data_IF_415861773212
#
_entry.id   IF_415861773212
#
_cell.length_a   1.000
_cell.length_b   1.000
_cell.length_c   1.000
_cell.angle_alpha   90.00
_cell.angle_beta   90.00
_cell.angle_gamma   90.00
#
_symmetry.space_group_name_H-M   'P 1'
#
loop_
_entity.id
_entity.type
_entity.pdbx_description
1 polymer ?
#
# COMPACT_ATOMS: atom_id res chain seq x y z
N UNK A 1 11.59 3.23 -15.28
CA UNK A 1 11.04 4.07 -14.47
C UNK A 1 12.61 4.35 -13.82
N UNK A 2 13.08 5.56 -13.71
CA UNK A 2 14.08 6.44 -13.15
C UNK A 2 13.37 6.91 -12.54
N UNK A 3 13.85 7.05 -10.76
CA UNK A 3 13.56 7.24 -9.79
C UNK A 3 14.20 8.97 -9.43
N UNK A 4 14.17 9.76 -9.98
CA UNK A 4 14.63 10.97 -9.71
C UNK A 4 13.88 11.80 -8.27
N UNK A 5 15.10 11.74 -7.46
CA UNK A 5 14.44 12.63 -5.86
C UNK A 5 14.85 14.05 -5.99
N UNK A 6 14.08 14.56 -6.10
CA UNK A 6 14.13 16.16 -6.01
C UNK A 6 13.66 16.24 -4.69
N UNK A 7 15.30 16.92 -3.92
CA UNK A 7 14.89 17.22 -2.51
C UNK A 7 15.24 16.73 -1.23
N UNK A 8 16.11 15.78 -1.36
CA UNK A 8 16.53 15.65 -0.35
C UNK A 8 19.00 15.55 -0.66
N UNK A 9 19.39 16.40 -0.58
CA UNK A 9 20.81 16.87 -0.91
C UNK A 9 22.05 16.34 0.00
N UNK A 10 21.18 15.53 1.28
CA UNK A 10 22.08 15.25 2.06
C UNK A 10 22.88 13.52 2.36
N UNK A 11 21.52 12.94 1.60
CA UNK A 11 21.78 11.19 1.90
C UNK A 11 21.56 10.90 0.38
N UNK A 12 22.95 9.70 0.02
CA UNK A 12 23.40 9.62 -1.43
C UNK A 12 21.74 8.40 -1.50
N UNK A 13 21.08 8.51 -2.81
CA UNK A 13 20.19 7.54 -2.84
C UNK A 13 19.65 6.28 -2.44
N UNK A 14 20.98 5.36 -2.41
CA UNK A 14 21.08 3.95 -2.02
C UNK A 14 21.41 4.30 -0.33
N UNK A 15 21.54 5.12 0.62
CA UNK A 15 21.34 5.45 1.85
C UNK A 15 19.68 5.36 2.36
N UNK A 16 18.97 5.99 1.49
CA UNK A 16 17.88 6.70 1.59
C UNK A 16 17.09 5.07 1.97
N UNK A 17 17.48 4.19 0.34
CA UNK A 17 16.66 3.11 0.15
C UNK A 17 16.80 2.13 1.47
N UNK A 18 18.32 1.66 1.47
CA UNK A 18 18.93 0.64 2.62
C UNK A 18 17.72 1.26 3.61
N UNK A 19 17.74 2.37 3.99
CA UNK A 19 16.89 3.29 5.40
C UNK A 19 15.79 2.75 5.63
N UNK A 20 14.92 2.92 4.42
CA UNK A 20 13.34 2.56 4.08
C UNK A 20 12.92 1.34 4.05
N UNK A 21 13.86 0.39 3.39
CA UNK A 21 13.55 -0.91 3.62
C UNK A 21 13.80 -1.47 4.96
N UNK A 22 14.75 -1.11 5.57
CA UNK A 22 15.54 -1.69 7.08
C UNK A 22 14.30 -1.34 8.36
N UNK A 23 13.87 -0.05 8.08
CA UNK A 23 12.56 0.58 9.29
C UNK A 23 11.34 -0.65 9.09
N UNK A 24 11.10 -0.69 7.52
CA UNK A 24 10.01 -1.83 7.29
C UNK A 24 10.22 -2.92 7.38
N UNK A 25 11.18 -3.54 8.45
CA UNK A 25 11.84 -4.56 8.11
C UNK A 25 11.74 -5.30 6.75
N UNK A 26 11.69 -5.26 5.62
CA UNK A 26 11.66 -5.66 4.01
C UNK A 26 12.95 -5.70 3.65
N UNK A 27 13.08 -6.24 2.63
CA UNK A 27 14.42 -7.01 2.01
C UNK A 27 14.30 -6.22 0.48
N UNK A 28 15.59 -5.29 -0.25
CA UNK A 28 15.70 -5.18 -1.28
C UNK A 28 15.76 -6.38 -2.27
N UNK A 29 15.84 -7.62 -1.78
CA UNK A 29 16.21 -8.49 -3.07
C UNK A 29 14.29 -8.73 -3.16
N UNK A 30 13.72 -8.12 -2.25
CA UNK A 30 11.78 -9.09 -2.62
C UNK A 30 10.89 -7.35 -3.32
N UNK A 31 11.56 -6.01 -2.66
CA UNK A 31 10.75 -4.79 -2.72
C UNK A 31 11.66 -3.89 -3.50
N UNK A 32 11.20 -2.91 -4.41
CA UNK A 32 11.56 -1.85 -5.52
C UNK A 32 10.98 -0.64 -4.35
N UNK A 33 11.92 0.20 -4.18
CA UNK A 33 11.32 1.56 -3.70
C UNK A 33 11.32 2.90 -4.45
N UNK A 34 10.16 3.80 -4.47
CA UNK A 34 9.99 4.71 -5.06
C UNK A 34 9.72 5.91 -4.33
N UNK A 35 10.93 7.03 -4.18
CA UNK A 35 10.33 8.09 -3.66
C UNK A 35 9.59 8.92 -4.22
N UNK A 36 9.01 9.80 -3.56
CA UNK A 36 7.82 10.07 -3.96
C UNK A 36 7.49 11.75 -3.38
N UNK A 37 7.24 12.56 -4.03
CA UNK A 37 7.55 14.15 -3.66
C UNK A 37 6.39 14.44 -2.31
N UNK A 38 5.23 14.02 -2.20
CA UNK A 38 3.87 13.69 -1.31
C UNK A 38 3.11 12.99 -1.76
N UNK A 39 2.49 12.42 -0.23
CA UNK A 39 1.73 11.15 -0.49
C UNK A 39 0.63 10.89 -1.35
N UNK A 40 0.04 12.47 -2.10
CA UNK A 40 -1.13 11.95 -3.21
C UNK A 40 -0.51 11.93 -4.21
N UNK A 41 0.94 12.01 -4.65
CA UNK A 41 1.47 11.81 -6.25
C UNK A 41 1.45 10.29 -5.96
N UNK A 42 1.70 9.43 -4.63
CA UNK A 42 2.19 8.25 -4.27
C UNK A 42 0.97 7.45 -4.93
N UNK A 43 -0.14 7.83 -4.18
CA UNK A 43 -1.54 7.39 -4.49
C UNK A 43 -2.02 7.68 -5.85
N UNK A 44 -2.07 8.50 -7.00
CA UNK A 44 -1.71 8.60 -8.21
C UNK A 44 -1.07 7.76 -9.01
N UNK A 45 -0.07 7.88 -8.55
CA UNK A 45 1.28 6.73 -9.21
C UNK A 45 0.32 5.44 -9.61
N UNK A 46 -0.24 4.52 -7.97
CA UNK A 46 -0.81 3.62 -7.83
C UNK A 46 -2.02 3.90 -8.94
N UNK A 47 -2.68 4.54 -8.80
CA UNK A 47 -3.82 4.67 -9.58
C UNK A 47 -4.16 4.57 -10.91
N UNK A 48 -2.96 4.67 -11.76
CA UNK A 48 -2.59 5.20 -13.11
C UNK A 48 -2.43 3.79 -13.20
N UNK A 49 -1.26 3.36 -12.41
CA UNK A 49 -0.22 1.83 -13.13
C UNK A 49 -1.04 0.75 -12.70
N UNK A 50 -1.76 0.85 -11.59
CA UNK A 50 -2.85 -0.51 -11.37
C UNK A 50 -3.87 -1.11 -12.73
N UNK A 51 -3.34 -2.05 -13.04
CA UNK A 51 -4.36 -2.54 -13.74
C UNK A 51 -5.74 -2.74 -13.20
N UNK A 52 -6.41 -1.82 -13.52
CA UNK A 52 -8.03 -2.15 -13.42
C UNK A 52 -8.57 -1.80 -14.17
N UNK A 53 -9.92 -2.73 -14.30
CA UNK A 53 -10.90 -3.21 -15.81
C UNK A 53 -12.03 -3.44 -15.08
N UNK A 54 -12.92 -3.67 -15.73
CA UNK A 54 -14.49 -3.48 -16.02
C UNK A 54 -14.40 -5.13 -15.22
N UNK A 55 -14.34 -5.93 -14.01
CA UNK A 55 -15.03 -7.30 -13.52
C UNK A 55 -14.06 -7.48 -12.68
N UNK A 56 -12.95 -6.58 -12.32
CA UNK A 56 -12.13 -6.84 -10.94
C UNK A 56 -12.70 -5.50 -10.12
N UNK A 57 -12.00 -5.40 -8.88
CA UNK A 57 -12.18 -4.51 -7.81
C UNK A 57 -11.49 -3.84 -7.07
N UNK A 58 -11.69 -2.79 -6.71
CA UNK A 58 -11.19 -1.77 -5.73
C UNK A 58 -11.76 -1.78 -4.41
N UNK A 59 -11.22 -2.14 -3.47
CA UNK A 59 -11.79 -1.78 -2.24
C UNK A 59 -10.85 -0.98 -0.96
N UNK A 60 -11.25 -0.33 -0.21
CA UNK A 60 -10.66 0.85 0.34
C UNK A 60 -11.34 1.20 1.64
N UNK A 61 -10.83 1.45 2.86
CA UNK A 61 -10.99 1.54 3.91
C UNK A 61 -10.44 3.44 4.02
N UNK A 62 -9.24 3.87 2.75
CA UNK A 62 -8.83 5.30 2.90
C UNK A 62 -10.21 6.36 2.82
N UNK A 63 -10.07 7.23 3.42
CA UNK A 63 -11.14 8.06 3.47
C UNK A 63 -11.31 8.39 1.83
N UNK A 64 -12.81 9.59 1.58
CA UNK A 64 -13.14 9.50 0.05
C UNK A 64 -11.77 10.37 -0.29
N UNK A 65 -12.05 11.74 0.35
CA UNK A 65 -10.66 12.71 0.10
C UNK A 65 -9.84 12.43 0.06
N UNK A 66 -8.74 11.41 0.71
CA UNK A 66 -7.44 11.38 0.60
C UNK A 66 -6.94 10.52 -0.47
N UNK A 67 -8.18 9.64 -0.83
CA UNK A 67 -8.17 8.27 -1.73
C UNK A 67 -8.12 8.45 -3.51
N UNK A 68 -7.22 8.91 -4.48
CA UNK A 68 -7.69 9.47 -6.07
C UNK A 68 -7.73 8.36 -6.45
N UNK A 69 -7.18 7.07 -5.88
CA UNK A 69 -7.46 5.46 -6.69
C UNK A 69 -9.00 5.70 -7.22
N UNK A 70 -9.72 6.11 -5.98
CA UNK A 70 -11.20 5.77 -6.82
C UNK A 70 -11.55 6.12 -7.98
N UNK A 71 -11.11 7.09 -8.43
CA UNK A 71 -11.26 7.78 -9.65
C UNK A 71 -10.61 7.27 -10.92
N UNK A 72 -9.25 6.25 -10.56
CA UNK A 72 -8.93 5.87 -12.01
C UNK A 72 -9.57 4.54 -11.74
N UNK A 73 -9.71 3.71 -10.56
CA UNK A 73 -10.60 2.53 -10.57
C UNK A 73 -11.92 2.39 -11.53
N UNK A 74 -12.74 3.91 -11.06
CA UNK A 74 -13.94 4.04 -11.50
C UNK A 74 -14.38 3.76 -12.94
N UNK A 75 -12.81 5.10 -13.10
CA UNK A 75 -12.78 5.22 -15.16
C UNK A 75 -12.51 4.37 -15.81
N UNK A 76 -11.81 3.32 -14.83
CA UNK A 76 -11.44 1.82 -15.65
C UNK A 76 -12.91 1.07 -15.20
N UNK A 77 -13.77 1.15 -15.04
CA UNK A 77 -14.94 0.51 -14.56
C UNK A 77 -14.76 -0.63 -13.79
N UNK A 78 -14.22 -0.31 -12.81
CA UNK A 78 -13.63 -1.19 -11.70
C UNK A 78 -14.69 -1.31 -10.56
N UNK A 79 -15.18 -2.71 -9.76
CA UNK A 79 -16.06 -2.16 -8.66
C UNK A 79 -15.18 -1.65 -7.72
N UNK A 80 -15.19 -0.20 -7.17
CA UNK A 80 -15.35 0.54 -6.11
C UNK A 80 -15.78 0.21 -5.14
N UNK A 81 -15.40 0.04 -3.56
CA UNK A 81 -15.93 -0.20 -2.62
C UNK A 81 -15.23 0.22 -1.42
N UNK A 82 -15.71 1.42 -1.15
CA UNK A 82 -15.56 1.88 0.32
C UNK A 82 -15.61 1.30 1.65
N UNK A 83 -14.77 0.90 2.33
CA UNK A 83 -15.25 -0.09 3.36
C UNK A 83 -15.11 0.75 4.87
N UNK A 84 -15.72 1.36 6.04
CA UNK A 84 -15.76 1.61 7.16
C UNK A 84 -14.67 1.26 7.84
N UNK A 85 -14.04 1.81 8.43
CA UNK A 85 -12.66 1.29 9.55
C UNK A 85 -12.88 0.46 10.30
N UNK A 86 -14.39 0.51 10.92
CA UNK A 86 -14.85 -0.86 11.93
C UNK A 86 -14.86 -2.16 11.01
N UNK A 87 -14.53 -2.01 9.75
CA UNK A 87 -14.06 -3.45 9.19
C UNK A 87 -13.31 -4.22 9.35
N UNK A 88 -12.01 -3.15 9.59
CA UNK A 88 -10.62 -3.79 10.31
C UNK A 88 -10.83 -4.42 11.79
N UNK A 89 -11.88 -4.54 11.97
CA UNK A 89 -12.13 -4.88 13.31
C UNK A 89 -11.78 -7.19 13.35
N UNK A 90 -11.22 -7.16 14.21
CA UNK A 90 -11.08 -8.99 13.71
C UNK A 90 -11.67 -9.41 14.61
N UNK A 91 -12.42 -8.96 15.85
CA UNK A 91 -13.25 -9.20 16.64
C UNK A 91 -14.78 -9.57 16.55
N UNK A 92 -14.78 -8.82 15.32
CA UNK A 92 -16.06 -8.88 14.33
C UNK A 92 -15.95 -10.69 14.04
N UNK A 93 -16.78 -11.49 14.37
CA UNK A 93 -16.77 -12.86 14.01
C UNK A 93 -17.55 -12.69 12.40
N UNK A 94 -16.86 -13.10 10.68
CA UNK A 94 -17.73 -12.78 9.69
C UNK A 94 -18.10 -11.67 9.06
N UNK A 95 -16.49 -10.65 9.63
CA UNK A 95 -16.17 -9.53 9.19
C UNK A 95 -17.07 -9.15 8.12
N UNK A 96 -17.64 -8.30 7.70
CA UNK A 96 -18.37 -7.82 5.77
C UNK A 96 -16.64 -7.82 5.20
N UNK A 97 -15.78 -7.16 5.98
CA UNK A 97 -14.27 -7.49 5.02
C UNK A 97 -14.21 -9.10 4.67
N UNK A 98 -13.91 -9.91 5.59
CA UNK A 98 -13.88 -10.81 4.96
C UNK A 98 -15.00 -11.28 4.07
N UNK A 99 -16.53 -11.74 3.66
CA UNK A 99 -17.67 -11.42 3.41
C UNK A 99 -16.88 -11.01 1.93
N UNK A 100 -16.99 -9.77 1.55
CA UNK A 100 -16.60 -9.27 0.34
C UNK A 100 -15.32 -9.94 -0.30
N UNK A 101 -14.25 -9.80 0.61
CA UNK A 101 -13.11 -11.12 -0.04
C UNK A 101 -13.47 -12.02 -0.48
N UNK A 102 -14.11 -13.14 -0.07
CA UNK A 102 -15.11 -14.31 -0.40
C UNK A 102 -15.80 -14.07 -1.75
N UNK A 103 -16.43 -12.84 -2.12
CA UNK A 103 -16.91 -12.55 -3.29
C UNK A 103 -16.45 -13.67 -4.67
N UNK A 104 -16.96 -14.27 -4.97
CA UNK A 104 -17.23 -14.46 -6.48
C UNK A 104 -16.63 -13.58 -7.77
N UNK A 105 -15.11 -13.88 -8.07
CA UNK A 105 -14.96 -13.32 -9.07
C UNK A 105 -14.16 -14.16 -9.97
N UNK A 106 -14.27 -14.23 -11.39
CA UNK A 106 -13.42 -14.54 -12.28
C UNK A 106 -11.50 -14.54 -12.34
N UNK A 107 -11.58 -13.77 -11.95
CA UNK A 107 -10.10 -12.90 -12.58
C UNK A 107 -8.91 -13.04 -11.00
N UNK A 108 -7.94 -13.37 -11.20
CA UNK A 108 -6.96 -13.53 -10.34
C UNK A 108 -5.47 -12.41 -11.34
N UNK A 109 -5.42 -11.78 -10.37
CA UNK A 109 -6.09 -11.15 -9.15
C UNK A 109 -7.29 -10.58 -9.08
N UNK A 110 -8.26 -10.71 -7.90
CA UNK A 110 -9.44 -10.28 -7.41
C UNK A 110 -9.30 -8.67 -7.76
N UNK A 111 -8.50 -8.64 -7.53
CA UNK A 111 -8.24 -6.62 -7.49
C UNK A 111 -7.71 -6.01 -5.93
N UNK A 112 -7.81 -4.82 -5.67
CA UNK A 112 -6.88 -4.31 -4.45
C UNK A 112 -7.53 -4.29 -3.54
N UNK A 113 -6.57 -4.06 -2.07
CA UNK A 113 -7.46 -3.67 -0.99
C UNK A 113 -6.64 -2.88 -0.32
N UNK A 114 -6.38 -1.79 -0.31
CA UNK A 114 -6.01 -0.53 0.33
C UNK A 114 -6.72 -0.35 1.80
N UNK A 115 -5.95 -0.03 3.10
CA UNK A 115 -5.72 0.13 4.07
C UNK A 115 -5.06 0.65 5.24
N UNK A 116 -5.32 1.75 5.93
CA UNK A 116 -4.26 2.34 7.02
C UNK A 116 -3.66 1.63 7.96
N UNK A 117 -2.47 1.27 8.21
CA UNK A 117 -2.47 0.41 9.07
C UNK A 117 -2.61 1.39 10.71
N UNK A 118 -2.87 2.47 10.85
CA UNK A 118 -3.25 3.65 11.78
C UNK A 118 -4.43 4.40 11.27
N UNK A 119 -5.25 4.76 12.30
CA UNK A 119 -6.42 5.86 12.10
C UNK A 119 -6.61 6.52 13.61
N UNK A 120 -6.68 7.83 13.95
CA UNK A 120 -6.80 8.56 14.80
C UNK A 120 -5.96 7.84 16.16
N UNK A 121 -4.69 7.03 15.88
CA UNK A 121 -4.24 6.30 16.52
C UNK A 121 -4.22 4.95 17.15
N UNK A 122 -5.50 4.07 16.64
CA UNK A 122 -6.03 2.93 16.68
C UNK A 122 -5.53 2.37 15.26
N UNK A 123 -4.23 1.04 15.53
CA UNK A 123 -3.63 0.66 15.03
C UNK A 123 -4.04 -0.94 14.74
N UNK A 124 -4.25 -0.84 13.09
CA UNK A 124 -5.38 -2.26 12.29
C UNK A 124 -4.35 -3.28 12.36
N UNK A 125 -4.84 -4.64 12.68
CA UNK A 125 -4.01 -5.46 12.34
C UNK A 125 -3.41 -5.74 10.52
N UNK A 126 -2.08 -5.99 10.84
CA UNK A 126 -1.82 -6.85 9.30
C UNK A 126 -2.18 -8.23 8.91
N UNK A 127 -3.05 -9.09 9.63
CA UNK A 127 -3.49 -10.08 9.21
C UNK A 127 -4.22 -10.19 8.10
N UNK A 128 -4.88 -9.00 8.05
CA UNK A 128 -5.61 -8.52 6.96
C UNK A 128 -5.13 -8.62 5.08
N UNK A 129 -4.00 -8.37 5.12
CA UNK A 129 -3.29 -8.34 3.98
C UNK A 129 -2.80 -10.51 3.83
N UNK A 130 -2.67 -11.02 5.08
CA UNK A 130 -3.13 -12.86 4.74
C UNK A 130 -4.46 -13.08 4.40
N UNK A 131 -5.37 -12.95 4.86
CA UNK A 131 -6.60 -13.01 4.40
C UNK A 131 -7.03 -12.55 2.93
N UNK A 132 -6.40 -11.26 2.59
CA UNK A 132 -6.70 -10.83 1.21
C UNK A 132 -6.00 -11.78 0.46
N UNK A 133 -4.55 -12.11 0.78
CA UNK A 133 -3.82 -13.07 0.20
C UNK A 133 -4.27 -14.13 -0.41
N UNK A 134 -4.86 -14.87 0.65
CA UNK A 134 -5.36 -16.47 0.77
C UNK A 134 -6.51 -16.49 -0.58
N UNK A 135 -7.04 -15.41 -1.06
CA UNK A 135 -8.18 -15.42 -1.98
C UNK A 135 -7.38 -14.53 -3.42
N UNK A 136 -6.42 -14.22 -3.51
CA UNK A 136 -6.01 -12.95 -4.55
C UNK A 136 -6.19 -12.04 -4.89
N UNK A 137 -6.12 -11.59 -3.52
CA UNK A 137 -6.62 -9.75 -3.83
C UNK A 137 -5.15 -9.46 -3.50
N UNK A 138 -4.49 -8.32 -4.54
CA UNK A 138 -3.37 -7.37 -3.83
C UNK A 138 -3.43 -6.15 -2.63
N UNK A 139 -2.41 -5.97 -2.19
CA UNK A 139 -2.93 -4.95 -0.82
C UNK A 139 -1.83 -3.92 -0.93
N UNK A 140 -2.48 -2.74 -1.01
CA UNK A 140 -1.96 -1.48 -0.21
C UNK A 140 -1.74 -1.45 1.13
N UNK A 141 -1.28 -1.38 1.53
CA UNK A 141 -0.76 -0.51 3.15
C UNK A 141 -0.54 0.58 3.39
N UNK A 142 -1.58 1.66 3.82
CA UNK A 142 -0.96 2.70 3.94
C UNK A 142 -0.43 2.62 5.66
N UNK A 143 1.41 3.03 5.52
CA UNK A 143 1.99 3.18 6.86
C UNK A 143 2.23 4.25 7.24
N UNK A 144 1.86 5.42 6.68
CA UNK A 144 2.52 6.81 6.32
C UNK A 144 1.84 7.40 7.91
N UNK A 145 1.29 7.12 8.55
CA UNK A 145 0.99 7.57 10.00
C UNK A 145 1.48 6.57 11.34
N UNK A 146 2.75 5.92 10.49
CA UNK A 146 2.98 5.14 12.05
C UNK A 146 4.78 5.43 12.14
N UNK A 147 5.61 5.61 13.20
CA UNK A 147 6.91 6.24 12.98
C UNK A 147 7.66 4.61 12.76
N UNK A 148 7.93 4.84 12.01
CA UNK A 148 8.98 3.88 11.22
C UNK A 148 10.22 3.37 12.45
N UNK A 149 10.33 2.03 12.56
CA UNK A 149 11.74 1.85 13.61
C UNK A 149 11.07 2.00 15.52
N UNK A 150 10.14 2.60 15.43
CA UNK A 150 9.60 2.60 16.70
C UNK A 150 8.51 1.37 17.37
N UNK A 151 7.49 1.53 15.80
CA UNK A 151 6.75 0.62 15.75
C UNK A 151 7.22 -0.66 14.82
N UNK A 152 6.92 -1.84 15.59
CA UNK A 152 7.70 -3.25 15.03
C UNK A 152 6.55 -3.95 14.21
N UNK A 153 7.05 -3.36 13.01
CA UNK A 153 5.76 -3.65 11.60
C UNK A 153 6.64 -5.21 11.53
N UNK A 154 5.16 -5.83 11.34
CA UNK A 154 5.41 -7.55 10.49
C UNK A 154 5.38 -7.48 8.97
N UNK A 155 5.70 -6.70 8.54
CA UNK A 155 5.65 -6.58 7.14
C UNK A 155 6.65 -8.00 6.35
N UNK A 156 7.90 -7.92 7.14
CA UNK A 156 8.53 -9.03 6.33
C UNK A 156 7.76 -10.58 6.60
N UNK A 157 6.73 -10.73 7.14
CA UNK A 157 5.57 -11.72 7.73
C UNK A 157 4.59 -11.75 6.52
N UNK A 158 4.11 -10.24 6.26
CA UNK A 158 2.99 -10.27 5.35
C UNK A 158 3.28 -9.90 5.17
N UNK A 159 4.02 -9.37 4.00
CA UNK A 159 4.58 -8.95 2.81
C UNK A 159 3.57 -8.41 1.64
N UNK A 160 2.64 -7.38 1.66
CA UNK A 160 1.80 -6.34 1.80
C UNK A 160 2.47 -6.32 -0.31
N UNK A 161 1.68 -6.33 -1.10
CA UNK A 161 1.96 -5.96 -2.64
C UNK A 161 2.58 -4.16 -2.77
N UNK A 162 1.82 -3.00 -2.13
CA UNK A 162 2.24 -2.13 -1.42
C UNK A 162 2.19 -1.67 -0.32
N UNK A 163 3.00 -0.73 0.12
CA UNK A 163 3.65 0.24 1.36
C UNK A 163 3.44 1.41 1.26
N UNK A 164 2.75 2.53 1.48
CA UNK A 164 3.38 3.66 1.56
C UNK A 164 4.07 4.10 2.91
N UNK A 165 5.30 4.58 3.18
CA UNK A 165 5.62 5.00 4.39
C UNK A 165 6.40 6.18 4.42
N UNK A 166 6.91 7.37 5.43
CA UNK A 166 7.62 8.67 5.59
C UNK A 166 8.39 7.81 6.48
N UNK A 167 9.51 8.63 5.50
CA UNK A 167 11.29 8.61 6.22
C UNK A 167 11.08 9.60 6.42
N UNK A 168 11.35 10.20 8.38
CA UNK A 168 12.02 11.14 8.74
C UNK A 168 13.30 11.39 8.61
N UNK A 169 14.54 12.41 7.98
CA UNK A 169 15.23 12.70 7.70
C UNK A 169 15.57 13.79 9.24
N UNK A 170 16.35 13.19 10.04
CA UNK A 170 17.55 13.24 11.08
C UNK A 170 18.58 14.24 10.70
N UNK A 171 18.12 15.59 10.21
CA UNK A 171 18.69 16.29 9.63
C UNK A 171 18.71 17.90 10.20
N UNK A 172 18.82 19.18 10.87
CA UNK A 172 18.84 20.33 11.11
C UNK A 172 17.36 21.18 10.82
N UNK A 173 16.63 20.70 9.96
CA UNK A 173 15.15 20.80 9.22
C UNK A 173 14.41 19.78 9.26
N UNK A 174 13.42 19.16 9.52
CA UNK A 174 12.54 18.02 9.51
C UNK A 174 12.00 18.08 8.26
N UNK A 175 12.56 16.74 7.63
CA UNK A 175 11.77 16.86 6.59
C UNK A 175 11.37 15.37 6.20
N UNK A 176 10.21 15.32 5.82
CA UNK A 176 9.81 13.55 5.43
C UNK A 176 9.39 13.70 4.04
N UNK A 177 9.83 12.40 4.29
CA UNK A 177 10.32 11.53 2.55
C UNK A 177 9.54 10.69 2.20
N UNK A 178 8.01 10.84 1.33
CA UNK A 178 6.86 9.74 0.83
C UNK A 178 7.76 8.79 0.37
N UNK A 179 7.49 7.48 0.64
CA UNK A 179 8.15 6.01 -0.23
C UNK A 179 7.17 5.86 -0.08
N UNK A 180 6.62 5.25 -1.70
CA UNK A 180 5.73 4.00 -2.06
C UNK A 180 6.74 2.28 -2.21
N UNK A 181 6.80 1.59 -1.41
CA UNK A 181 7.18 0.21 -1.88
C UNK A 181 6.30 -0.77 -2.62
N UNK A 182 7.05 -1.47 -3.54
CA UNK A 182 6.28 -2.06 -4.51
C UNK A 182 6.92 -3.46 -3.78
N UNK A 183 6.09 -4.66 -4.07
CA UNK A 183 6.67 -6.33 -4.39
C UNK A 183 6.95 -6.36 -5.51
N UNK A 184 8.35 -6.78 -5.69
CA UNK A 184 8.27 -7.15 -7.09
C UNK A 184 7.88 -8.28 -8.14
N UNK A 185 7.20 -9.28 -7.23
CA UNK A 185 6.92 -10.20 -7.79
C UNK A 185 5.71 -9.96 -8.37
N UNK A 186 4.58 -8.60 -7.58
CA UNK A 186 3.75 -7.66 -7.89
C UNK A 186 3.42 -7.04 -9.49
N UNK A 187 5.05 -6.16 -9.44
CA UNK A 187 5.09 -5.42 -10.54
C UNK A 187 5.64 -6.25 -11.57
N UNK A 188 6.15 -7.52 -11.37
CA UNK A 188 6.58 -8.43 -12.71
C UNK A 188 5.19 -8.71 -13.52
N UNK A 189 4.25 -9.39 -12.55
CA UNK A 189 3.11 -9.94 -13.12
C UNK A 189 2.16 -8.92 -13.81
N UNK A 190 2.36 -7.44 -12.94
CA UNK A 190 1.68 -6.55 -13.76
C UNK A 190 2.12 -5.85 -14.97
N UNK A 191 3.46 -5.91 -15.60
CA UNK A 191 3.82 -5.22 -16.62
C UNK A 191 4.17 -6.41 -17.63
N UNK A 192 3.96 -7.85 -17.25
CA UNK A 192 4.02 -9.28 -18.07
C UNK A 192 2.65 -9.71 -17.66
N UNK A 193 1.74 -9.25 -17.94
CA UNK A 193 0.35 -9.85 -18.23
C UNK A 193 -0.03 -11.49 -18.79
N UNK A 194 0.40 -12.41 -18.25
CA UNK A 194 0.13 -14.23 -19.41
C UNK A 194 -0.64 -14.09 -20.00
#
# INVERSE_FOLDING_TARGET
>A
MRVIVHGCECLGPHLLLNRALKQCGLQEEDYLVIFMSNYKDAMVMIGESYPFFRGNYYMTIVGEETDPIRDFASTKESRVISAPETWLDLRIKRSQLSQYFRRKCKYSPKGMFSYPATVNGTKYSMHWISEAHKISWHVLLDATGLVLGEDRLTLALYRPDFVMCTLNTTHTQPSSITCLLVRKNTFDTMTNPA
#
